data_IF_998759043488
#
_entry.id   IF_998759043488
#
_cell.length_a   1.000
_cell.length_b   1.000
_cell.length_c   1.000
_cell.angle_alpha   90.00
_cell.angle_beta   90.00
_cell.angle_gamma   90.00
#
_symmetry.space_group_name_H-M   'P 1'
#
loop_
_entity.id
_entity.type
_entity.pdbx_description
1 polymer ?
#
# COMPACT_ATOMS: atom_id res chain seq x y z
N UNK A 1 -4.33 11.65 -14.06
CA UNK A 1 -4.80 10.83 -15.21
C UNK A 1 -5.68 10.19 -14.80
N UNK A 2 -4.76 8.97 -14.51
CA UNK A 2 -5.30 7.17 -14.46
C UNK A 2 -6.41 7.62 -13.38
N UNK A 3 -6.38 8.09 -11.98
CA UNK A 3 -7.30 8.29 -11.05
C UNK A 3 -8.98 8.95 -11.16
N UNK A 4 -8.76 9.51 -11.49
CA UNK A 4 -10.07 10.36 -13.15
C UNK A 4 -10.47 9.59 -13.77
N UNK A 5 -9.73 8.75 -14.59
CA UNK A 5 -10.45 7.37 -15.63
C UNK A 5 -10.75 6.12 -14.85
N UNK A 6 -10.14 6.11 -13.99
CA UNK A 6 -10.83 4.89 -12.92
C UNK A 6 -12.00 5.49 -12.14
N UNK A 7 -12.62 6.49 -11.95
CA UNK A 7 -13.66 7.16 -11.41
C UNK A 7 -14.54 7.10 -12.17
N UNK A 8 -14.25 7.47 -13.78
CA UNK A 8 -15.11 7.70 -14.88
C UNK A 8 -15.64 5.89 -14.75
N UNK A 9 -14.35 5.02 -15.26
CA UNK A 9 -15.50 3.71 -15.11
C UNK A 9 -16.05 3.12 -14.15
N UNK A 10 -15.98 3.42 -12.86
CA UNK A 10 -16.41 3.35 -11.52
C UNK A 10 -18.20 4.12 -11.60
N UNK A 11 -18.19 5.47 -12.18
CA UNK A 11 -19.44 5.62 -12.34
C UNK A 11 -20.52 5.37 -13.18
N UNK A 12 -19.66 4.68 -14.50
CA UNK A 12 -20.09 4.00 -15.42
C UNK A 12 -20.92 2.15 -15.14
N UNK A 13 -20.28 1.63 -14.45
CA UNK A 13 -20.28 0.13 -13.85
C UNK A 13 -21.22 -0.16 -13.42
N UNK A 14 -21.93 -1.07 -13.84
CA UNK A 14 -23.52 -1.51 -13.78
C UNK A 14 -23.75 -2.96 -12.95
N UNK A 15 -22.19 -4.02 -12.70
CA UNK A 15 -22.16 -5.14 -12.21
C UNK A 15 -21.31 -5.40 -13.40
N UNK A 16 -21.00 -7.17 -12.32
CA UNK A 16 -19.96 -7.90 -12.91
C UNK A 16 -18.97 -8.00 -12.07
N UNK A 17 -18.20 -8.84 -12.32
CA UNK A 17 -16.96 -9.17 -11.67
C UNK A 17 -15.88 -8.39 -11.35
N UNK A 18 -15.30 -7.78 -9.85
CA UNK A 18 -14.46 -6.92 -9.78
C UNK A 18 -13.40 -7.48 -9.02
N UNK A 19 -12.06 -7.21 -9.45
CA UNK A 19 -11.10 -7.66 -8.86
C UNK A 19 -10.06 -6.64 -8.37
N UNK A 20 -9.57 -6.82 -6.66
CA UNK A 20 -8.75 -5.86 -5.97
C UNK A 20 -7.62 -6.20 -6.18
N UNK A 21 -6.76 -6.14 -6.83
CA UNK A 21 -4.87 -6.92 -7.08
C UNK A 21 -4.40 -6.13 -6.35
N UNK A 22 -3.25 -6.56 -6.01
CA UNK A 22 -1.84 -5.92 -4.81
C UNK A 22 -0.52 -6.47 -5.50
N UNK A 23 0.22 -5.67 -6.01
CA UNK A 23 1.39 -5.74 -6.81
C UNK A 23 2.70 -5.53 -5.71
N UNK A 24 3.56 -6.40 -5.93
CA UNK A 24 4.97 -6.25 -4.68
C UNK A 24 5.72 -5.50 -5.40
N UNK A 25 6.70 -5.09 -5.27
CA UNK A 25 6.83 -4.25 -3.52
C UNK A 25 5.44 -3.30 -3.40
N UNK A 26 4.63 -3.44 -2.42
CA UNK A 26 3.44 -2.38 -2.09
C UNK A 26 3.50 -1.07 -1.37
N UNK A 27 2.98 -0.08 -1.13
CA UNK A 27 3.54 1.40 -0.89
C UNK A 27 2.91 1.57 0.08
N UNK A 28 1.61 0.63 0.76
CA UNK A 28 0.87 0.81 1.53
C UNK A 28 0.03 -0.37 1.87
N UNK A 29 0.12 -1.36 2.91
CA UNK A 29 -0.67 -2.28 2.91
C UNK A 29 -2.09 -2.32 3.30
N UNK A 30 -2.34 -1.26 3.73
CA UNK A 30 -3.62 -1.04 3.78
C UNK A 30 -5.01 -0.33 2.58
N UNK A 31 -4.14 0.39 1.58
CA UNK A 31 -4.55 0.42 0.77
C UNK A 31 -6.14 -0.56 -0.38
N UNK A 32 -5.02 -1.74 -0.60
CA UNK A 32 -6.26 -2.59 -1.26
C UNK A 32 -7.30 -2.93 -0.24
N UNK A 33 -7.34 -3.17 1.08
CA UNK A 33 -7.93 -3.70 1.81
C UNK A 33 -9.65 -2.42 1.81
N UNK A 34 -8.56 -1.22 2.37
CA UNK A 34 -9.31 -0.06 2.08
C UNK A 34 -10.31 0.48 1.54
N UNK A 35 -9.84 0.24 0.25
CA UNK A 35 -10.90 0.42 -1.52
C UNK A 35 -11.66 -0.84 -1.79
N UNK A 36 -11.41 -1.80 -1.06
CA UNK A 36 -12.36 -3.32 -0.96
C UNK A 36 -13.61 -2.61 -0.22
N UNK A 37 -13.71 -2.14 0.86
CA UNK A 37 -14.95 -1.88 1.89
C UNK A 37 -15.11 -0.52 1.44
N UNK A 38 -14.43 0.29 0.51
CA UNK A 38 -14.87 1.45 -0.20
C UNK A 38 -15.99 1.32 -1.39
N UNK A 39 -15.56 -0.27 -1.97
CA UNK A 39 -16.14 -0.42 -3.51
C UNK A 39 -17.71 -1.15 -2.28
N UNK A 40 -17.29 -1.30 -1.80
CA UNK A 40 -18.73 -2.32 -0.87
C UNK A 40 -19.99 -1.10 -0.48
N UNK A 41 -19.56 -0.18 0.03
CA UNK A 41 -20.61 0.77 0.38
C UNK A 41 -20.90 1.77 -0.62
N UNK A 42 -19.77 1.72 -1.79
CA UNK A 42 -20.23 2.60 -2.92
C UNK A 42 -20.68 1.81 -3.87
N UNK A 43 -20.92 0.36 -3.94
CA UNK A 43 -22.05 -0.24 -4.88
C UNK A 43 -23.49 -0.40 -4.23
N UNK A 44 -23.45 -0.61 -2.97
CA UNK A 44 -24.25 -0.49 -2.15
C UNK A 44 -25.24 1.14 -2.35
N UNK A 45 -25.03 1.80 -2.07
CA UNK A 45 -25.38 3.28 -1.79
C UNK A 45 -25.96 3.45 -3.30
N UNK A 46 -25.24 2.47 -4.38
CA UNK A 46 -25.62 2.95 -6.07
C UNK A 46 -26.66 1.75 -5.91
N UNK A 47 -27.18 1.44 -4.90
CA UNK A 47 -28.33 0.00 -5.29
C UNK A 47 -27.85 -1.47 -6.58
N UNK A 48 -26.35 -1.62 -6.58
CA UNK A 48 -26.39 -2.90 -7.12
C UNK A 48 -25.36 -3.71 -7.06
N UNK A 49 -24.99 -4.04 -5.96
CA UNK A 49 -24.69 -4.30 -5.07
C UNK A 49 -24.44 -6.57 -4.82
N UNK A 50 -25.77 -6.14 -5.72
CA UNK A 50 -26.39 -7.72 -5.89
C UNK A 50 -25.89 -8.14 -7.02
N UNK A 51 -25.42 -7.07 -8.45
CA UNK A 51 -24.72 -7.16 -9.55
C UNK A 51 -23.48 -7.77 -9.05
N UNK A 52 -22.78 -7.47 -8.29
CA UNK A 52 -21.33 -7.19 -8.46
C UNK A 52 -20.87 -8.28 -7.51
N UNK A 53 -19.85 -8.89 -8.10
CA UNK A 53 -18.67 -10.30 -7.69
C UNK A 53 -17.00 -9.08 -7.21
N UNK A 54 -17.36 -9.22 -5.89
CA UNK A 54 -15.61 -8.50 -5.90
C UNK A 54 -15.41 -9.59 -5.12
N UNK A 55 -13.43 -9.78 -5.87
CA UNK A 55 -12.73 -10.76 -5.28
C UNK A 55 -11.10 -9.84 -5.10
N UNK A 56 -10.60 -10.13 -3.97
CA UNK A 56 -9.73 -9.50 -3.08
C UNK A 56 -8.66 -10.51 -3.40
N UNK A 57 -7.74 -10.18 -3.75
CA UNK A 57 -5.98 -11.13 -3.94
C UNK A 57 -5.23 -10.22 -3.32
N UNK A 58 -4.30 -10.83 -2.11
CA UNK A 58 -2.91 -10.65 -1.85
C UNK A 58 -1.98 -11.65 -1.89
N UNK A 59 -0.71 -11.13 -1.77
CA UNK A 59 0.54 -11.77 -1.93
C UNK A 59 1.13 -12.49 -0.80
N UNK A 60 0.58 -12.47 0.10
CA UNK A 60 1.13 -13.71 1.27
C UNK A 60 -0.62 -14.38 1.69
N UNK A 61 -0.12 -15.61 2.30
CA UNK A 61 -0.84 -16.51 2.97
C UNK A 61 -2.30 -15.54 4.19
N UNK A 62 -2.43 -14.67 3.97
CA UNK A 62 -3.80 -13.91 4.60
C UNK A 62 -4.23 -12.80 3.71
N UNK A 63 -5.03 -12.00 4.41
CA UNK A 63 -5.88 -11.09 3.25
C UNK A 63 -4.64 -9.19 4.35
N UNK A 64 -4.38 -9.49 4.99
CA UNK A 64 -3.40 -8.39 4.78
C UNK A 64 -1.89 -9.21 5.87
N UNK A 65 -1.20 -8.21 5.46
CA UNK A 65 0.36 -7.68 6.49
C UNK A 65 0.64 -8.16 7.82
N UNK A 66 -0.16 -7.43 8.26
CA UNK A 66 -0.73 -7.24 9.89
C UNK A 66 -1.88 -8.75 10.70
N UNK A 67 -1.26 -9.85 11.19
CA UNK A 67 -2.07 -10.85 11.49
C UNK A 67 -3.26 -10.35 12.31
N UNK A 68 -3.34 -8.99 12.91
CA UNK A 68 -4.72 -8.74 14.07
C UNK A 68 -5.39 -8.36 12.81
N UNK A 69 -4.96 -7.36 11.92
CA UNK A 69 -5.94 -6.67 10.82
C UNK A 69 -6.09 -7.85 9.64
N UNK A 70 -5.44 -8.50 9.76
CA UNK A 70 -6.10 -10.33 8.53
C UNK A 70 -7.37 -10.98 9.66
N UNK A 71 -7.33 -10.82 10.47
CA UNK A 71 -8.19 -11.74 11.67
C UNK A 71 -9.37 -10.67 11.59
N UNK A 72 -9.34 -9.76 11.84
CA UNK A 72 -10.67 -8.77 11.64
C UNK A 72 -11.18 -8.74 10.04
N UNK A 73 -10.00 -8.57 9.06
CA UNK A 73 -10.76 -8.55 7.88
C UNK A 73 -11.24 -9.73 6.93
N UNK A 74 -11.05 -10.82 7.51
CA UNK A 74 -11.31 -11.62 6.56
C UNK A 74 -12.95 -12.17 6.78
N UNK A 75 -13.60 -12.17 8.29
CA UNK A 75 -14.65 -12.01 8.45
C UNK A 75 -15.70 -11.31 8.04
N UNK A 76 -15.20 -9.93 8.02
CA UNK A 76 -16.03 -9.02 7.44
C UNK A 76 -16.38 -9.16 6.00
N UNK A 77 -15.06 -9.77 5.07
CA UNK A 77 -15.17 -9.67 3.42
C UNK A 77 -16.37 -11.37 3.73
N UNK A 78 -16.64 -12.09 4.49
CA UNK A 78 -17.15 -13.20 4.48
C UNK A 78 -18.69 -12.79 4.87
N UNK A 79 -18.97 -11.97 5.64
CA UNK A 79 -20.11 -10.98 5.78
C UNK A 79 -20.44 -10.19 4.39
N UNK A 80 -19.81 -9.54 4.27
CA UNK A 80 -20.41 -8.88 2.52
C UNK A 80 -20.42 -9.83 1.63
N UNK A 81 -19.76 -11.25 1.60
CA UNK A 81 -19.82 -12.01 0.74
C UNK A 81 -19.18 -11.39 -0.72
N UNK A 82 -17.50 -10.90 -0.25
CA UNK A 82 -16.13 -10.63 -0.77
C UNK A 82 -15.57 -11.94 -0.75
N UNK A 83 -15.16 -12.56 -1.74
CA UNK A 83 -14.49 -13.54 -2.26
C UNK A 83 -12.95 -12.88 -2.05
N UNK A 84 -11.89 -13.93 -1.90
CA UNK A 84 -10.37 -13.44 -1.49
C UNK A 84 -9.71 -14.72 -1.69
N UNK A 85 -8.72 -14.68 -2.23
CA UNK A 85 -7.35 -15.69 -2.55
C UNK A 85 -6.01 -14.61 -2.24
N UNK A 86 -5.28 -15.92 -1.35
CA UNK A 86 -3.90 -15.20 -1.03
C UNK A 86 -3.02 -16.38 -1.64
N UNK A 87 -1.51 -15.75 -1.29
CA UNK A 87 -0.36 -16.13 -1.96
C UNK A 87 -0.68 -15.81 -3.46
N UNK A 88 -1.05 -14.62 -3.34
CA UNK A 88 -1.56 -14.11 -5.08
C UNK A 88 -0.60 -13.18 -5.25
N UNK A 89 0.41 -13.57 -6.24
CA UNK A 89 1.66 -12.77 -6.61
C UNK A 89 1.38 -11.72 -8.13
N UNK A 90 0.95 -10.64 -7.82
CA UNK A 90 0.35 -10.15 -9.26
C UNK A 90 1.48 -9.88 -10.00
N UNK A 91 1.75 -11.09 -11.25
CA UNK A 91 2.68 -10.98 -12.51
C UNK A 91 2.52 -10.38 -13.35
N UNK A 92 1.14 -10.11 -14.09
CA UNK A 92 0.48 -9.85 -15.66
C UNK A 92 -1.18 -9.41 -15.52
N UNK A 93 -1.38 -8.25 -15.89
CA UNK A 93 -2.60 -7.96 -16.38
C UNK A 93 -2.28 -7.86 -17.67
N UNK A 94 -3.46 -8.92 -18.11
CA UNK A 94 -4.46 -8.87 -19.82
C UNK A 94 -5.76 -8.66 -19.92
N UNK A 95 -6.10 -8.20 -20.97
CA UNK A 95 -7.55 -7.99 -21.26
C UNK A 95 -8.35 -8.84 -20.40
N UNK A 96 -8.90 -8.60 -19.06
CA UNK A 96 -10.17 -9.20 -18.60
C UNK A 96 -10.04 -10.17 -17.80
N UNK A 97 -8.31 -10.13 -17.49
CA UNK A 97 -7.93 -10.89 -16.44
C UNK A 97 -6.56 -10.87 -15.83
N UNK A 98 -6.41 -10.92 -14.53
CA UNK A 98 -4.69 -10.66 -13.65
C UNK A 98 -4.34 -12.20 -13.42
N UNK A 99 -2.94 -11.94 -13.86
CA UNK A 99 -2.47 -13.56 -13.51
C UNK A 99 -1.11 -13.49 -12.62
N UNK A 100 -0.82 -14.06 -12.11
CA UNK A 100 -0.54 -14.49 -10.58
C UNK A 100 0.98 -14.90 -11.07
N UNK A 101 1.93 -14.95 -10.66
CA UNK A 101 3.01 -15.93 -10.24
C UNK A 101 3.27 -17.45 -9.82
N UNK A 102 1.91 -17.41 -9.59
CA UNK A 102 1.87 -19.09 -8.49
C UNK A 102 0.50 -20.06 -9.56
N UNK A 103 0.45 -19.17 -11.01
CA UNK A 103 -0.21 -19.87 -12.15
C UNK A 103 -1.70 -19.67 -12.16
N UNK A 104 -1.97 -18.98 -10.66
CA UNK A 104 -3.53 -18.78 -10.90
C UNK A 104 -3.97 -17.43 -11.19
N UNK A 105 -5.07 -16.79 -11.45
CA UNK A 105 -5.48 -15.77 -11.94
C UNK A 105 -6.99 -15.75 -11.76
N UNK A 106 -7.17 -14.44 -11.81
CA UNK A 106 -8.40 -13.68 -11.24
C UNK A 106 -9.18 -12.98 -13.07
N UNK A 107 -10.59 -13.40 -13.19
CA UNK A 107 -11.08 -12.55 -14.23
C UNK A 107 -11.84 -11.75 -14.09
N UNK A 108 -11.81 -10.12 -14.90
CA UNK A 108 -12.38 -8.87 -14.65
C UNK A 108 -13.06 -8.54 -15.38
N UNK A 109 -14.26 -7.58 -15.38
CA UNK A 109 -14.79 -6.61 -15.59
C UNK A 109 -14.39 -5.18 -15.32
N UNK A 110 -14.33 -5.15 -13.91
CA UNK A 110 -13.19 -4.10 -13.32
C UNK A 110 -12.30 -4.42 -12.42
N UNK A 111 -11.15 -4.33 -12.78
CA UNK A 111 -9.71 -3.93 -12.21
C UNK A 111 -9.44 -2.88 -11.31
N UNK A 112 -9.26 -2.99 -10.25
CA UNK A 112 -8.77 -1.92 -9.01
C UNK A 112 -7.44 -2.50 -8.44
N UNK A 113 -6.22 -2.15 -8.92
CA UNK A 113 -5.20 -2.96 -8.98
C UNK A 113 -4.19 -1.54 -8.03
N UNK A 114 -3.65 -2.14 -7.26
CA UNK A 114 -2.40 -1.42 -6.63
C UNK A 114 -1.30 -2.25 -7.14
N UNK A 115 -0.59 -1.20 -8.13
CA UNK A 115 0.48 -1.54 -8.67
C UNK A 115 1.86 -1.25 -8.41
N UNK A 116 2.84 -2.27 -8.63
CA UNK A 116 4.62 -2.59 -7.61
C UNK A 116 5.07 -1.19 -7.55
N UNK A 117 5.43 -0.43 -6.46
CA UNK A 117 5.59 0.58 -6.51
C UNK A 117 7.27 0.77 -6.03
N UNK A 118 7.46 2.04 -7.29
CA UNK A 118 8.90 2.09 -7.67
C UNK A 118 9.33 3.42 -7.24
N UNK A 119 10.57 3.68 -6.39
CA UNK A 119 11.18 4.49 -5.92
C UNK A 119 11.55 5.54 -7.31
N UNK A 120 12.18 7.01 -6.66
CA UNK A 120 11.78 7.61 -7.51
C UNK A 120 13.52 7.63 -8.36
N UNK A 121 13.23 8.12 -9.58
CA UNK A 121 14.12 8.12 -11.22
C UNK A 121 15.10 8.51 -10.61
N UNK A 122 15.45 10.16 -9.75
CA UNK A 122 16.61 10.93 -9.62
C UNK A 122 17.04 10.44 -8.84
N UNK A 123 16.84 9.44 -7.86
CA UNK A 123 17.78 8.41 -7.16
C UNK A 123 18.53 7.76 -7.86
N UNK A 124 17.96 6.45 -9.04
CA UNK A 124 18.95 5.78 -9.83
C UNK A 124 19.80 6.47 -10.42
N UNK A 125 19.24 7.70 -11.59
CA UNK A 125 20.05 8.57 -12.29
C UNK A 125 21.32 8.92 -11.05
N UNK A 126 21.52 9.39 -9.94
CA UNK A 126 22.18 9.82 -9.12
C UNK A 126 23.31 8.96 -8.39
N UNK A 127 23.00 6.91 -8.47
CA UNK A 127 23.45 6.36 -7.95
C UNK A 127 23.38 6.57 -6.95
N UNK A 128 22.32 6.95 -6.05
CA UNK A 128 22.24 7.15 -4.57
C UNK A 128 21.74 6.10 -3.91
N UNK A 129 21.05 5.26 -4.56
CA UNK A 129 20.63 4.00 -3.97
C UNK A 129 19.90 2.87 -5.25
N UNK A 130 19.45 2.26 -4.69
CA UNK A 130 18.97 1.19 -5.77
C UNK A 130 17.38 0.80 -5.91
N UNK A 131 16.83 0.65 -6.79
CA UNK A 131 15.28 0.85 -7.49
C UNK A 131 14.42 2.12 -6.89
N UNK A 132 15.12 3.10 -6.53
CA UNK A 132 14.76 4.37 -6.93
C UNK A 132 14.87 5.11 -5.44
N UNK A 133 15.02 4.10 -4.11
CA UNK A 133 15.26 4.16 -2.57
C UNK A 133 16.76 4.10 -2.25
N UNK A 134 16.97 4.93 -1.16
CA UNK A 134 18.12 5.84 -0.41
C UNK A 134 18.27 4.36 0.78
N UNK A 135 19.52 3.46 0.40
CA UNK A 135 19.93 2.90 1.88
C UNK A 135 20.10 3.36 3.24
N UNK A 136 18.85 3.78 3.83
CA UNK A 136 19.14 4.20 4.86
C UNK A 136 19.06 3.55 6.32
N UNK A 137 19.40 4.11 7.76
CA UNK A 137 19.76 3.61 9.02
C UNK A 137 18.54 3.71 9.14
N UNK A 138 18.21 2.57 9.59
CA UNK A 138 17.13 2.18 10.64
C UNK A 138 16.10 3.04 11.54
N UNK A 139 17.57 3.49 12.60
CA UNK A 139 17.03 4.34 13.76
C UNK A 139 17.07 5.63 13.32
N UNK A 140 18.32 6.09 13.20
CA UNK A 140 19.15 7.30 12.89
C UNK A 140 18.53 8.21 11.72
N UNK A 141 17.73 7.01 10.59
CA UNK A 141 17.08 7.79 9.43
C UNK A 141 18.34 8.65 8.76
N UNK A 142 19.87 8.46 8.89
CA UNK A 142 20.70 8.95 7.95
C UNK A 142 20.87 7.65 6.31
N UNK A 143 21.28 8.40 5.35
CA UNK A 143 22.21 7.70 4.39
C UNK A 143 23.22 6.97 5.10
N UNK A 144 23.19 5.15 4.78
CA UNK A 144 24.11 4.23 5.10
C UNK A 144 25.20 5.24 4.30
N UNK A 145 26.61 5.00 5.42
CA UNK A 145 27.64 5.45 4.88
C UNK A 145 27.53 7.15 4.39
N UNK A 146 26.45 7.99 5.03
CA UNK A 146 27.02 9.76 5.20
C UNK A 146 26.21 10.08 6.24
N UNK A 147 26.42 10.59 7.22
CA UNK A 147 26.00 10.78 8.43
C UNK A 147 25.66 12.17 8.38
N UNK A 148 25.82 13.06 7.08
CA UNK A 148 24.85 14.50 7.60
C UNK A 148 24.08 14.49 6.41
N UNK A 149 23.94 13.28 5.86
CA UNK A 149 22.13 13.55 4.69
C UNK A 149 21.17 12.27 5.21
N UNK A 150 20.18 12.96 5.55
CA UNK A 150 18.90 12.57 6.52
C UNK A 150 17.98 11.87 5.18
N UNK A 151 17.54 11.34 5.21
CA UNK A 151 16.29 10.53 4.81
C UNK A 151 15.18 10.37 5.22
N UNK A 152 13.67 10.41 4.32
CA UNK A 152 12.58 9.64 5.48
C UNK A 152 11.76 9.38 4.44
N UNK A 153 10.40 8.81 4.46
CA UNK A 153 9.33 8.76 4.04
C UNK A 153 9.58 7.57 2.97
N UNK A 154 9.00 7.81 1.59
CA UNK A 154 8.62 7.06 0.66
C UNK A 154 10.21 6.51 0.12
N UNK A 155 11.16 7.45 -0.18
CA UNK A 155 12.57 7.64 -0.04
C UNK A 155 13.80 6.75 0.47
N UNK A 156 13.44 6.34 1.24
CA UNK A 156 14.07 5.24 2.41
C UNK A 156 13.83 3.68 1.54
N UNK A 157 14.79 2.74 1.76
CA UNK A 157 14.72 1.71 1.68
C UNK A 157 14.10 0.82 2.26
N UNK A 158 13.70 1.06 3.92
CA UNK A 158 13.40 1.11 4.94
C UNK A 158 12.06 -0.46 4.40
N UNK A 159 11.93 -1.20 5.65
CA UNK A 159 11.05 -2.32 5.07
C UNK A 159 9.79 -2.44 5.69
N UNK A 160 9.09 -0.90 5.75
CA UNK A 160 7.94 -0.30 6.27
C UNK A 160 6.59 0.10 5.61
N UNK A 161 6.15 0.35 6.10
CA UNK A 161 4.86 1.21 5.21
C UNK A 161 5.28 2.42 4.87
N UNK A 162 4.90 2.79 3.26
CA UNK A 162 5.46 4.28 2.78
C UNK A 162 4.19 4.95 2.66
N UNK A 163 3.31 4.98 4.11
CA UNK A 163 2.35 5.71 4.40
C UNK A 163 2.87 7.16 4.58
N UNK A 164 1.40 8.51 4.70
CA UNK A 164 2.24 9.52 5.15
C UNK A 164 2.52 9.95 6.71
N UNK A 165 1.62 8.89 7.68
CA UNK A 165 1.97 8.76 8.88
C UNK A 165 3.64 8.18 9.05
N UNK A 166 4.06 7.39 8.55
CA UNK A 166 5.42 6.89 8.72
C UNK A 166 6.50 8.03 8.48
N UNK A 167 6.11 8.91 7.13
CA UNK A 167 6.68 10.00 6.99
C UNK A 167 6.57 11.25 8.32
N UNK A 168 5.77 11.46 8.52
CA UNK A 168 5.42 11.85 10.11
C UNK A 168 6.08 11.35 11.09
N UNK A 169 5.72 10.60 11.75
CA UNK A 169 6.87 10.28 13.03
C UNK A 169 8.10 10.00 12.68
N UNK A 170 8.86 10.17 11.26
CA UNK A 170 10.50 9.89 11.22
C UNK A 170 10.66 11.19 10.69
N UNK A 171 9.92 12.42 10.68
CA UNK A 171 10.31 13.57 10.72
C UNK A 171 10.23 14.30 12.20
N UNK A 172 9.47 13.81 13.13
CA UNK A 172 9.52 14.02 14.22
C UNK A 172 11.08 13.68 15.19
N UNK A 173 11.49 12.30 14.92
CA UNK A 173 12.66 12.02 15.31
C UNK A 173 13.95 12.71 14.46
N UNK A 174 13.40 12.84 13.51
CA UNK A 174 14.79 13.82 12.53
C UNK A 174 15.06 15.03 12.70
N UNK A 175 13.85 15.62 13.20
CA UNK A 175 13.47 16.90 13.62
C UNK A 175 14.12 17.26 15.24
N UNK A 176 14.20 16.35 15.77
CA UNK A 176 14.98 16.53 17.41
C UNK A 176 16.34 16.17 17.04
N UNK A 177 16.72 14.98 16.28
CA UNK A 177 18.02 14.90 15.97
C UNK A 177 18.70 15.80 15.54
N UNK A 178 18.28 16.49 14.45
CA UNK A 178 18.73 17.94 13.78
C UNK A 178 19.38 18.44 14.50
N UNK A 179 18.13 19.38 15.30
CA UNK A 179 18.34 20.76 16.55
C UNK A 179 19.43 19.97 17.07
N UNK A 180 19.78 18.42 17.84
CA UNK A 180 20.14 18.30 18.80
C UNK A 180 22.37 18.71 18.06
N UNK A 181 21.64 17.86 16.87
CA UNK A 181 23.86 17.28 16.40
C UNK A 181 24.01 18.71 15.68
N UNK A 182 23.25 20.15 15.62
CA UNK A 182 23.56 21.44 15.62
C UNK A 182 23.95 22.12 16.99
N UNK A 183 23.18 21.68 17.80
CA UNK A 183 23.54 22.54 19.19
C UNK A 183 24.77 21.35 20.09
N UNK A 184 24.59 20.51 19.93
CA UNK A 184 25.48 19.53 20.94
C UNK A 184 26.21 18.28 20.08
N UNK A 185 26.18 18.14 18.68
CA UNK A 185 26.84 17.58 18.15
C UNK A 185 26.23 15.89 18.21
N UNK A 186 25.46 15.65 18.55
CA UNK A 186 25.19 14.04 18.90
C UNK A 186 23.42 14.21 18.62
N UNK A 187 22.99 13.11 17.23
CA UNK A 187 21.33 12.69 18.61
C UNK A 187 20.89 12.47 19.25
N UNK A 188 19.88 12.53 19.54
CA UNK A 188 19.25 12.34 21.05
C UNK A 188 17.73 11.50 20.30
N UNK A 189 17.48 10.83 19.46
CA UNK A 189 16.45 9.99 20.06
C UNK A 189 16.26 9.03 18.50
N UNK A 190 16.05 7.26 18.83
CA UNK A 190 16.42 6.73 18.04
C UNK A 190 14.67 6.41 17.09
N UNK A 191 14.69 6.28 16.05
CA UNK A 191 13.30 6.01 15.64
C UNK A 191 13.00 5.01 15.57
N UNK A 192 11.63 4.50 15.82
CA UNK A 192 11.00 3.30 16.95
C UNK A 192 10.58 2.17 15.63
N UNK A 193 10.38 3.18 14.60
CA UNK A 193 9.45 1.97 14.12
C UNK A 193 8.03 2.51 13.49
N UNK A 194 7.64 3.55 14.20
CA UNK A 194 5.97 4.12 14.79
C UNK A 194 5.69 4.27 13.12
N UNK A 195 4.63 3.19 13.26
CA UNK A 195 3.55 3.67 12.19
C UNK A 195 1.90 3.75 12.49
N UNK A 196 1.25 4.43 12.03
CA UNK A 196 -0.54 4.51 12.42
C UNK A 196 -0.62 4.62 10.71
N UNK A 197 -1.83 3.63 10.80
CA UNK A 197 -3.16 3.87 9.66
C UNK A 197 -4.53 3.87 9.79
N UNK A 198 -5.39 4.33 9.67
CA UNK A 198 -6.98 4.40 10.28
C UNK A 198 -7.53 3.33 8.62
N UNK A 199 -8.19 2.37 8.59
CA UNK A 199 -8.78 2.18 8.45
C UNK A 199 -10.09 2.24 8.12
N UNK A 200 -10.68 3.13 6.66
CA UNK A 200 -12.18 3.23 6.95
C UNK A 200 -12.80 2.23 6.13
N UNK A 201 -13.81 1.56 7.16
CA UNK A 201 -14.45 0.67 6.32
C UNK A 201 -16.07 0.06 6.21
N UNK A 202 -16.43 1.74 5.74
CA UNK A 202 -17.48 2.25 5.20
C UNK A 202 -19.03 2.39 6.32
N UNK A 203 -20.02 2.57 6.30
CA UNK A 203 -21.39 2.54 7.18
C UNK A 203 -21.43 4.35 8.07
N UNK A 204 -20.24 5.02 7.64
CA UNK A 204 -19.53 6.37 8.35
C UNK A 204 -20.16 7.26 7.83
#
# INVERSE_FOLDING_TARGET
>A
ADALAMYKKLQKFEGGKVVVATGVPHKCPMSPLEITFFLIDYFKKRGIWDKVDLHYTYPIGRVHSLEPVAKWAAPEFDKEGVTYETLFNMKEVVPGKVISEEDSSAEFDLLVTVPPHKGMQVIEDNELGKGGFIPTDKKKLNMEGRDNVFVLGDTTNLPISKAGSTAHFEAEALGENIAALVQQGEPVRDYDGKVFCFIEAGDG
#
